data_IF_285287266673
#
_entry.id   IF_285287266673
#
_cell.length_a   1.000
_cell.length_b   1.000
_cell.length_c   1.000
_cell.angle_alpha   90.00
_cell.angle_beta   90.00
_cell.angle_gamma   90.00
#
_symmetry.space_group_name_H-M   'P 1'
#
loop_
_entity.id
_entity.type
_entity.pdbx_description
1 polymer ?
#
# COMPACT_ATOMS: atom_id res chain seq x y z
N UNK A 1 -33.56 42.58 -22.98
CA UNK A 1 -32.68 41.78 -23.35
C UNK A 1 -31.73 41.37 -22.55
N UNK A 2 -31.61 41.40 -21.68
CA UNK A 2 -30.43 40.84 -20.86
C UNK A 2 -30.87 39.34 -20.08
N UNK A 3 -32.27 38.98 -20.25
CA UNK A 3 -32.38 37.33 -19.92
C UNK A 3 -31.74 36.76 -20.91
N UNK A 4 -31.74 36.80 -21.62
CA UNK A 4 -31.17 35.72 -23.07
C UNK A 4 -29.82 35.85 -23.42
N UNK A 5 -28.94 36.76 -22.98
CA UNK A 5 -27.48 36.35 -22.78
C UNK A 5 -27.27 35.83 -22.12
N UNK A 6 -27.53 35.16 -20.64
CA UNK A 6 -27.36 34.52 -19.58
C UNK A 6 -27.43 33.05 -19.83
N UNK A 7 -28.06 32.45 -20.89
CA UNK A 7 -28.29 31.45 -21.19
C UNK A 7 -27.74 31.01 -22.46
N UNK A 8 -27.03 31.58 -23.08
CA UNK A 8 -26.51 31.63 -24.21
C UNK A 8 -24.68 31.19 -23.75
N UNK A 9 -24.05 31.59 -22.67
CA UNK A 9 -23.12 31.34 -21.85
C UNK A 9 -23.21 29.84 -20.69
N UNK A 10 -24.51 30.12 -20.42
CA UNK A 10 -24.59 28.72 -19.58
C UNK A 10 -24.14 27.39 -20.18
N UNK A 11 -24.94 27.79 -21.51
CA UNK A 11 -24.68 26.30 -22.25
C UNK A 11 -23.36 26.06 -22.35
N UNK A 12 -22.36 26.46 -23.12
CA UNK A 12 -20.81 26.00 -22.94
C UNK A 12 -20.07 26.10 -21.76
N UNK A 13 -20.46 26.80 -21.01
CA UNK A 13 -19.42 26.83 -19.44
C UNK A 13 -20.27 25.36 -18.62
N UNK A 14 -21.36 24.94 -19.07
CA UNK A 14 -21.87 23.59 -18.74
C UNK A 14 -21.19 22.35 -19.78
N UNK A 15 -21.45 22.89 -20.54
CA UNK A 15 -21.22 21.66 -21.94
C UNK A 15 -19.12 21.36 -21.69
N UNK A 16 -18.47 22.58 -21.07
CA UNK A 16 -16.91 22.73 -20.75
C UNK A 16 -17.10 22.47 -19.35
N UNK A 17 -17.61 22.17 -18.49
CA UNK A 17 -17.28 21.59 -17.23
C UNK A 17 -18.04 20.42 -17.46
N UNK A 18 -18.20 19.96 -17.91
CA UNK A 18 -19.14 18.47 -18.33
C UNK A 18 -18.05 17.70 -19.01
N UNK A 19 -17.58 18.13 -20.27
CA UNK A 19 -16.43 17.79 -20.45
C UNK A 19 -14.95 17.32 -19.51
N UNK A 20 -14.99 18.41 -18.83
CA UNK A 20 -14.12 18.22 -17.71
C UNK A 20 -13.90 17.11 -16.74
N UNK A 21 -15.73 16.99 -16.45
CA UNK A 21 -15.87 15.81 -15.83
C UNK A 21 -15.97 14.69 -16.05
N UNK A 22 -16.45 14.66 -17.68
CA UNK A 22 -16.10 13.23 -18.27
C UNK A 22 -14.85 13.21 -19.04
N UNK A 23 -13.69 13.53 -18.54
CA UNK A 23 -12.15 13.46 -18.77
C UNK A 23 -11.89 12.14 -17.80
N UNK A 24 -12.74 11.03 -17.55
CA UNK A 24 -12.07 9.91 -17.32
C UNK A 24 -10.65 10.03 -16.88
N UNK A 25 -10.05 9.98 -15.95
CA UNK A 25 -8.78 9.43 -16.22
C UNK A 25 -8.65 8.46 -17.02
N UNK A 26 -8.01 8.78 -18.22
CA UNK A 26 -8.14 7.75 -19.09
C UNK A 26 -7.12 6.49 -18.70
N UNK A 27 -7.06 5.78 -17.70
CA UNK A 27 -6.01 4.27 -17.38
C UNK A 27 -5.22 3.86 -18.47
N UNK A 28 -4.31 3.97 -18.93
CA UNK A 28 -3.68 3.42 -20.20
C UNK A 28 -4.17 1.71 -20.34
N UNK A 29 -4.46 1.27 -21.23
CA UNK A 29 -5.26 0.30 -22.10
C UNK A 29 -4.51 -1.51 -20.86
N UNK A 30 -2.94 -1.31 -21.07
CA UNK A 30 -2.43 -2.50 -20.75
C UNK A 30 -2.06 -2.35 -19.13
N UNK A 31 -2.70 -1.05 -18.66
CA UNK A 31 -2.88 -1.38 -16.68
C UNK A 31 -4.34 -2.22 -16.74
N UNK A 32 -4.99 -1.91 -17.58
CA UNK A 32 -6.40 -2.39 -17.54
C UNK A 32 -6.47 -4.05 -17.61
N UNK A 33 -5.64 -4.87 -17.97
CA UNK A 33 -5.65 -6.42 -17.98
C UNK A 33 -5.49 -7.55 -16.52
N UNK A 34 -4.88 -6.24 -15.44
CA UNK A 34 -4.65 -6.85 -14.29
C UNK A 34 -5.55 -7.31 -12.95
N UNK A 35 -6.43 -8.53 -12.73
CA UNK A 35 -7.73 -8.33 -12.50
C UNK A 35 -6.70 -8.92 -10.78
N UNK A 36 -7.61 -8.43 -9.95
CA UNK A 36 -7.13 -9.01 -8.76
C UNK A 36 -8.07 -10.21 -8.52
N UNK A 37 -7.54 -11.78 -7.66
CA UNK A 37 -8.28 -12.62 -8.01
C UNK A 37 -8.41 -13.19 -5.95
N UNK A 38 -9.75 -13.36 -5.87
CA UNK A 38 -9.36 -13.48 -4.59
C UNK A 38 -9.90 -15.25 -4.30
N UNK A 39 -9.03 -15.46 -3.27
CA UNK A 39 -9.36 -17.36 -3.26
C UNK A 39 -9.57 -17.14 -1.55
N UNK A 40 -10.77 -18.03 -1.19
CA UNK A 40 -10.86 -18.34 -0.23
C UNK A 40 -10.64 -19.56 0.85
N UNK A 41 -9.88 -19.52 2.00
CA UNK A 41 -9.21 -20.61 2.60
C UNK A 41 -8.05 -20.48 1.51
N UNK A 42 -7.45 -19.35 1.24
CA UNK A 42 -5.96 -19.80 0.81
C UNK A 42 -4.75 -20.18 2.15
N UNK A 43 -5.28 -19.57 3.23
CA UNK A 43 -3.93 -20.21 4.58
C UNK A 43 -5.01 -21.00 4.84
N UNK A 44 -4.18 -22.56 5.25
CA UNK A 44 -5.20 -23.57 6.06
C UNK A 44 -5.24 -23.14 7.55
N UNK A 45 -6.12 -23.91 8.36
CA UNK A 45 -6.18 -23.15 9.77
C UNK A 45 -5.15 -23.44 10.21
N UNK A 46 -3.90 -24.29 10.42
CA UNK A 46 -2.77 -24.76 11.38
C UNK A 46 -1.72 -23.47 11.32
N UNK A 47 -1.16 -23.43 9.69
CA UNK A 47 -0.92 -22.55 9.05
C UNK A 47 -1.05 -21.10 9.52
N UNK A 48 -2.36 -21.01 9.85
CA UNK A 48 -2.77 -19.93 10.03
C UNK A 48 -2.68 -19.55 11.35
N UNK A 49 -2.75 -20.92 12.21
CA UNK A 49 -2.26 -20.09 13.54
C UNK A 49 -0.78 -20.65 14.23
N UNK A 50 0.19 -21.16 12.82
CA UNK A 50 2.02 -21.12 13.35
C UNK A 50 2.49 -19.84 13.01
N UNK A 51 1.58 -19.14 11.91
CA UNK A 51 1.69 -17.83 11.22
C UNK A 51 1.48 -16.56 12.36
N UNK A 52 0.01 -16.38 13.23
CA UNK A 52 0.04 -15.67 14.10
C UNK A 52 1.05 -16.19 15.68
N UNK A 53 1.26 -17.27 15.56
CA UNK A 53 2.35 -17.21 16.79
C UNK A 53 3.79 -16.66 16.28
N UNK A 54 4.23 -16.72 15.09
CA UNK A 54 5.46 -16.28 14.47
C UNK A 54 5.57 -14.77 14.30
N UNK A 55 3.72 -14.30 14.21
CA UNK A 55 3.86 -12.84 14.21
C UNK A 55 3.52 -12.21 15.90
N UNK A 56 3.55 -12.86 16.50
CA UNK A 56 3.43 -12.45 17.91
C UNK A 56 4.68 -12.21 18.58
N UNK A 57 5.79 -13.31 18.29
CA UNK A 57 6.87 -13.55 18.53
C UNK A 57 7.95 -12.71 18.43
N UNK A 58 7.50 -11.99 16.81
CA UNK A 58 8.22 -11.28 16.03
C UNK A 58 8.00 -9.88 16.76
N UNK A 59 6.85 -10.15 17.17
CA UNK A 59 5.97 -8.51 17.75
C UNK A 59 6.92 -8.31 19.29
N UNK A 60 6.59 -9.67 20.05
CA UNK A 60 7.23 -9.44 21.63
C UNK A 60 8.80 -9.06 21.79
N UNK A 61 9.66 -9.10 20.10
CA UNK A 61 11.44 -8.56 20.64
C UNK A 61 11.38 -7.12 20.97
N UNK A 62 12.73 -7.18 21.17
CA UNK A 62 12.83 -5.56 21.23
C UNK A 62 12.13 -4.27 21.08
N UNK A 63 12.12 -4.64 19.71
CA UNK A 63 12.20 -3.70 18.89
C UNK A 63 10.85 -3.61 18.40
N UNK A 64 10.11 -4.19 18.78
CA UNK A 64 8.73 -4.97 18.14
C UNK A 64 8.02 -4.93 16.33
N UNK A 65 7.17 -4.31 16.36
CA UNK A 65 6.93 -3.89 14.65
C UNK A 65 6.64 -2.08 14.73
N UNK A 66 7.86 -2.23 13.99
CA UNK A 66 8.05 -0.51 13.49
C UNK A 66 7.23 -0.37 12.71
N UNK A 67 6.93 1.18 12.39
CA UNK A 67 6.36 1.33 11.93
C UNK A 67 6.58 1.28 9.68
N UNK A 68 6.20 0.66 9.02
CA UNK A 68 6.44 0.37 7.91
C UNK A 68 7.05 1.74 6.90
N UNK A 69 6.74 2.72 7.19
CA UNK A 69 7.44 3.68 7.14
C UNK A 69 9.19 4.12 7.49
N UNK A 70 9.30 3.69 8.76
CA UNK A 70 10.38 3.70 9.07
C UNK A 70 11.43 2.60 9.25
N UNK A 71 10.99 1.24 8.66
CA UNK A 71 11.57 0.45 8.88
C UNK A 71 12.75 0.39 7.65
N UNK A 72 11.68 0.54 6.63
CA UNK A 72 12.36 0.87 5.06
C UNK A 72 13.66 1.88 5.18
N UNK A 73 13.60 2.74 6.13
CA UNK A 73 14.56 3.91 6.08
C UNK A 73 15.73 3.50 7.04
N UNK A 74 15.87 2.65 8.00
CA UNK A 74 16.73 2.56 8.37
C UNK A 74 17.72 1.57 8.21
N UNK A 75 17.12 0.94 7.12
CA UNK A 75 18.32 -0.20 6.65
C UNK A 75 18.59 -0.02 4.98
N UNK A 76 18.11 0.46 4.11
CA UNK A 76 18.46 0.56 2.94
C UNK A 76 18.46 2.11 2.64
N UNK A 77 19.93 2.41 2.39
CA UNK A 77 20.50 3.47 1.45
C UNK A 77 19.86 5.24 1.42
N UNK A 78 20.06 6.17 2.03
CA UNK A 78 20.42 7.31 2.21
C UNK A 78 18.99 7.77 2.90
N UNK A 79 19.34 8.61 3.52
CA UNK A 79 18.11 9.61 4.23
C UNK A 79 16.98 9.40 2.66
N UNK A 80 16.06 8.89 2.73
CA UNK A 80 15.00 9.70 1.99
C UNK A 80 15.16 10.78 2.12
N UNK A 81 14.79 11.83 1.63
CA UNK A 81 14.53 13.46 2.02
C UNK A 81 12.74 13.44 2.27
N UNK A 82 12.39 14.26 3.10
CA UNK A 82 10.55 14.52 3.68
C UNK A 82 9.64 14.59 1.91
N UNK A 83 10.53 15.09 1.62
CA UNK A 83 9.66 15.66 0.30
C UNK A 83 10.40 15.61 -1.05
N UNK A 84 9.87 15.72 -2.20
CA UNK A 84 10.94 15.83 -3.33
C UNK A 84 10.18 17.25 -4.18
N UNK A 85 11.70 18.14 -4.58
CA UNK A 85 11.65 19.16 -5.05
C UNK A 85 11.84 20.39 -3.76
N UNK A 86 11.51 21.46 -4.23
CA UNK A 86 11.62 22.67 -3.13
C UNK A 86 10.14 23.09 -2.61
N UNK A 87 10.61 22.74 -1.24
CA UNK A 87 9.18 23.63 -0.36
C UNK A 87 8.98 24.72 -0.69
N UNK A 88 7.08 24.70 -0.55
CA UNK A 88 6.62 26.27 -0.62
C UNK A 88 6.26 26.89 0.19
N UNK A 89 6.44 28.46 0.81
CA UNK A 89 5.69 28.98 1.39
C UNK A 89 4.25 28.66 2.18
N UNK A 90 3.50 28.28 2.70
CA UNK A 90 2.07 28.50 3.22
C UNK A 90 1.31 29.62 2.75
N UNK A 91 0.30 29.56 2.20
CA UNK A 91 -0.61 31.20 1.83
C UNK A 91 -0.64 31.70 3.57
N UNK A 92 -1.21 32.89 2.99
CA UNK A 92 -1.55 33.55 4.29
C UNK A 92 -3.08 33.57 5.01
N UNK A 93 -3.62 32.54 3.97
CA UNK A 93 -4.95 31.68 4.63
C UNK A 93 -4.52 30.58 5.14
N UNK A 94 -3.90 30.00 4.85
CA UNK A 94 -3.27 28.80 6.03
C UNK A 94 -3.06 27.53 4.88
N UNK A 95 -3.48 27.88 3.47
CA UNK A 95 -3.37 26.71 2.31
C UNK A 95 -1.91 26.65 2.21
N UNK A 96 -2.06 25.65 0.82
CA UNK A 96 -0.85 25.43 0.07
C UNK A 96 -1.08 25.86 -1.42
N UNK A 97 -0.42 26.51 -2.31
CA UNK A 97 -0.24 27.19 -3.19
C UNK A 97 -0.76 25.94 -4.57
N UNK A 98 -0.64 24.93 -4.25
CA UNK A 98 -1.07 24.01 -5.32
C UNK A 98 -1.54 22.53 -4.39
N UNK A 99 -2.65 21.90 -5.14
CA UNK A 99 -3.63 20.87 -4.52
C UNK A 99 -2.07 19.52 -4.20
N UNK A 100 -1.45 19.34 -4.89
CA UNK A 100 -0.91 18.41 -4.66
C UNK A 100 0.39 18.71 -3.28
N UNK A 101 0.43 19.61 -2.96
CA UNK A 101 1.33 19.73 -2.02
C UNK A 101 0.70 20.08 -0.37
N UNK A 102 1.23 19.39 0.57
CA UNK A 102 0.72 19.68 1.67
C UNK A 102 1.45 20.36 2.72
N UNK A 103 0.50 20.75 3.84
CA UNK A 103 1.69 21.45 5.14
C UNK A 103 2.34 20.57 5.81
N UNK A 104 3.68 20.79 5.68
CA UNK A 104 4.50 19.87 6.98
C UNK A 104 4.30 20.10 8.17
N UNK A 105 3.21 19.71 8.74
CA UNK A 105 3.24 19.60 10.04
C UNK A 105 2.81 21.28 10.92
N UNK A 106 3.25 21.96 11.49
CA UNK A 106 3.14 23.21 12.22
C UNK A 106 4.20 24.20 11.14
N UNK A 107 4.73 23.60 10.41
CA UNK A 107 5.75 24.53 10.08
C UNK A 107 5.17 25.33 8.90
N UNK A 108 5.46 26.66 8.28
CA UNK A 108 5.53 27.64 7.41
C UNK A 108 5.40 26.98 6.19
N UNK A 109 5.58 25.70 5.94
CA UNK A 109 5.94 24.99 4.77
C UNK A 109 5.03 23.92 4.22
N UNK A 110 4.72 24.44 2.54
CA UNK A 110 3.81 23.37 1.90
C UNK A 110 5.06 22.33 1.07
N UNK A 111 5.02 21.07 1.10
CA UNK A 111 5.84 19.80 0.82
C UNK A 111 5.57 18.80 -0.40
N UNK A 112 5.66 18.65 -1.20
CA UNK A 112 5.00 17.15 -1.97
C UNK A 112 5.96 16.35 -1.13
N UNK A 113 5.60 15.55 -0.30
CA UNK A 113 5.49 13.90 0.42
C UNK A 113 6.64 13.11 -0.51
N UNK A 114 7.53 12.64 -0.59
CA UNK A 114 7.98 11.44 -1.30
C UNK A 114 7.45 10.20 -1.27
N UNK A 115 6.87 9.64 0.08
CA UNK A 115 6.49 8.08 -0.11
C UNK A 115 4.56 8.30 0.10
N UNK A 116 4.41 9.49 0.66
CA UNK A 116 2.82 9.47 0.51
C UNK A 116 2.32 9.79 -1.30
N UNK A 117 2.13 9.10 -1.82
CA UNK A 117 1.42 9.44 -2.84
C UNK A 117 0.73 10.39 -2.36
N UNK A 118 0.43 11.09 -3.28
CA UNK A 118 -0.18 12.56 -2.79
C UNK A 118 -1.93 11.86 -3.82
N UNK A 119 -1.88 11.59 -4.89
CA UNK A 119 -2.30 11.60 -5.64
C UNK A 119 -3.51 9.98 -5.18
N UNK A 120 -2.46 8.99 -4.19
CA UNK A 120 -3.28 8.58 -3.38
C UNK A 120 -4.37 8.45 -2.42
N UNK A 121 -3.60 9.93 -1.86
CA UNK A 121 -4.22 10.09 -0.85
C UNK A 121 -5.51 11.14 -1.10
N UNK A 122 -4.80 12.22 -2.31
CA UNK A 122 -6.01 13.04 -2.83
C UNK A 122 -7.52 12.11 -2.99
N UNK A 123 -7.39 11.07 -3.97
CA UNK A 123 -8.33 9.78 -4.19
C UNK A 123 -9.34 9.23 -3.30
N UNK A 124 -8.36 9.17 -2.23
CA UNK A 124 -9.19 7.47 -1.29
C UNK A 124 -9.65 8.61 0.07
N UNK A 125 -9.21 9.85 0.26
CA UNK A 125 -9.88 10.84 0.93
C UNK A 125 -10.83 11.70 0.28
N UNK A 126 -10.96 11.60 -1.02
CA UNK A 126 -12.50 12.68 -1.30
C UNK A 126 -12.36 13.71 -2.37
N UNK A 127 -11.24 14.13 -2.40
CA UNK A 127 -10.17 14.77 -3.04
C UNK A 127 -9.92 16.54 -2.32
N UNK A 128 -10.33 17.62 -2.74
CA UNK A 128 -9.15 18.92 -2.57
C UNK A 128 -9.64 18.73 -0.83
N UNK A 129 -10.38 18.23 -0.11
CA UNK A 129 -10.87 18.09 1.41
C UNK A 129 -9.63 17.96 2.31
N UNK A 130 -9.44 16.75 1.56
CA UNK A 130 -7.94 15.95 2.12
C UNK A 130 -6.60 16.31 2.22
N UNK A 131 -6.53 17.16 1.22
CA UNK A 131 -5.40 17.91 1.51
C UNK A 131 -5.32 19.40 2.29
N UNK A 132 -6.47 19.67 3.16
CA UNK A 132 -6.24 20.32 4.24
C UNK A 132 -5.94 19.17 5.29
N UNK A 133 -5.55 18.13 5.45
CA UNK A 133 -5.65 17.46 6.59
C UNK A 133 -4.28 17.59 6.74
N UNK A 134 -3.47 17.56 8.82
CA UNK A 134 -2.20 18.15 9.05
C UNK A 134 -1.49 17.03 8.27
N UNK A 135 -0.57 17.09 7.74
CA UNK A 135 0.83 16.15 7.71
C UNK A 135 0.92 14.80 8.59
N UNK A 136 0.92 15.19 9.77
CA UNK A 136 1.09 14.44 10.80
C UNK A 136 0.00 13.41 11.14
N UNK A 137 -1.37 14.14 10.74
CA UNK A 137 -2.47 12.82 10.36
C UNK A 137 -2.96 12.00 9.67
N UNK A 138 -2.33 12.89 8.50
CA UNK A 138 -2.16 11.82 7.41
C UNK A 138 -1.19 10.77 7.08
N UNK A 139 0.21 11.17 8.08
CA UNK A 139 1.03 10.26 8.15
C UNK A 139 0.85 9.22 9.27
N UNK A 140 -0.03 9.19 9.86
CA UNK A 140 -0.21 8.62 10.66
C UNK A 140 -1.34 7.88 10.77
N UNK A 141 -2.22 8.11 9.47
CA UNK A 141 -3.55 7.47 9.17
C UNK A 141 -2.94 6.20 8.25
N UNK A 142 -2.07 6.75 7.45
CA UNK A 142 -1.59 6.05 6.06
C UNK A 142 -0.17 5.22 6.77
N UNK A 143 0.10 4.98 8.01
CA UNK A 143 1.33 4.45 8.64
C UNK A 143 1.06 2.66 8.94
N UNK A 144 1.50 1.99 8.62
CA UNK A 144 1.32 0.80 9.46
C UNK A 144 2.19 0.03 9.94
N UNK A 145 2.38 -1.23 11.01
CA UNK A 145 3.35 -1.79 11.63
C UNK A 145 3.53 -3.13 10.84
N UNK A 146 4.85 -3.62 10.78
CA UNK A 146 5.61 -4.78 10.41
C UNK A 146 6.70 -4.65 9.91
N UNK A 147 7.14 -5.64 9.78
CA UNK A 147 8.89 -5.93 9.00
C UNK A 147 8.48 -6.86 7.69
N UNK A 148 9.73 -5.77 6.97
CA UNK A 148 10.04 -6.56 5.80
C UNK A 148 11.11 -8.41 5.81
N UNK A 149 10.84 -8.75 5.07
CA UNK A 149 11.68 -9.89 5.28
C UNK A 149 11.63 -10.97 3.77
N UNK A 150 13.38 -10.96 3.75
CA UNK A 150 13.85 -10.74 1.78
C UNK A 150 13.85 -12.18 2.16
N UNK A 151 14.50 -13.20 3.66
CA UNK A 151 15.07 -14.54 3.13
C UNK A 151 13.61 -15.24 3.87
N UNK A 152 12.77 -15.39 2.68
CA UNK A 152 11.33 -16.70 2.36
C UNK A 152 11.68 -18.11 3.21
N UNK A 153 13.22 -18.65 3.32
CA UNK A 153 13.58 -20.11 4.24
C UNK A 153 13.94 -19.71 5.49
N UNK A 154 13.56 -18.89 5.94
CA UNK A 154 14.24 -18.18 7.25
C UNK A 154 12.88 -18.58 8.63
N UNK A 155 11.79 -18.83 7.71
CA UNK A 155 10.42 -19.32 8.81
C UNK A 155 9.70 -20.14 7.91
N UNK A 156 9.83 -22.06 8.00
CA UNK A 156 9.68 -22.85 7.72
C UNK A 156 7.55 -22.97 7.25
N UNK A 157 7.56 -22.29 8.30
CA UNK A 157 5.57 -21.74 7.75
C UNK A 157 5.40 -21.25 7.29
N UNK A 158 6.33 -20.19 6.90
CA UNK A 158 5.68 -19.22 5.34
C UNK A 158 6.44 -19.99 3.85
N UNK A 159 7.12 -20.41 4.00
CA UNK A 159 7.90 -21.50 3.13
C UNK A 159 7.09 -22.59 2.85
N UNK A 160 6.58 -22.97 3.75
CA UNK A 160 5.64 -23.83 3.11
C UNK A 160 3.86 -23.57 2.85
N UNK A 161 3.73 -22.37 3.12
CA UNK A 161 2.57 -21.67 2.62
C UNK A 161 2.95 -21.62 1.42
N UNK A 162 3.69 -20.75 1.23
CA UNK A 162 4.58 -20.35 -0.19
C UNK A 162 4.21 -21.41 -1.16
N UNK A 163 5.09 -22.32 -1.03
CA UNK A 163 5.10 -23.92 -1.50
C UNK A 163 3.81 -24.36 -1.76
N UNK A 164 2.76 -23.85 -1.01
CA UNK A 164 1.49 -24.61 -0.80
C UNK A 164 0.89 -24.63 -2.59
N UNK A 165 -0.10 -25.78 -2.99
CA UNK A 165 -0.58 -25.93 -4.00
C UNK A 165 -1.53 -24.41 -4.41
N UNK A 166 -2.30 -24.43 -3.43
CA UNK A 166 -3.21 -23.36 -3.71
C UNK A 166 -3.00 -21.44 -3.65
N UNK A 167 -1.72 -21.42 -2.67
CA UNK A 167 -1.09 -20.16 -2.97
C UNK A 167 0.15 -20.09 -4.20
N UNK A 168 0.99 -20.88 -4.42
CA UNK A 168 0.78 -21.19 -5.95
C UNK A 168 0.18 -20.70 -7.03
N UNK A 169 -0.86 -21.60 -7.08
CA UNK A 169 -2.11 -21.29 -8.61
C UNK A 169 -2.86 -19.86 -7.91
N UNK A 170 -3.00 -19.69 -6.72
CA UNK A 170 -3.30 -17.84 -6.67
C UNK A 170 -2.09 -16.80 -7.34
N UNK A 171 -1.09 -17.32 -6.65
CA UNK A 171 -0.19 -16.31 -7.19
C UNK A 171 0.28 -16.54 -8.84
N UNK A 172 -0.02 -17.46 -9.23
CA UNK A 172 0.62 -17.56 -10.76
C UNK A 172 -0.68 -17.08 -11.36
N UNK A 173 -2.01 -16.69 -10.77
CA UNK A 173 -3.20 -16.24 -11.94
C UNK A 173 -3.40 -14.91 -12.13
N UNK A 174 -2.04 -14.17 -11.55
CA UNK A 174 -1.69 -12.86 -12.31
C UNK A 174 -0.58 -12.58 -13.01
N UNK A 175 -0.02 -14.21 -12.99
CA UNK A 175 1.02 -13.85 -13.93
C UNK A 175 1.15 -13.94 -15.26
N UNK A 176 1.61 -13.15 -16.85
CA UNK A 176 1.14 -13.72 -17.46
C UNK A 176 1.37 -15.31 -17.75
N UNK A 177 0.48 -15.73 -18.80
CA UNK A 177 0.62 -17.00 -18.83
C UNK A 177 1.45 -18.01 -19.07
N UNK A 178 2.82 -16.84 -20.50
CA UNK A 178 3.94 -16.98 -20.78
C UNK A 178 5.16 -17.05 -19.87
N UNK A 179 4.71 -16.41 -18.75
CA UNK A 179 5.33 -16.41 -17.32
C UNK A 179 4.98 -17.04 -15.66
N UNK A 180 5.21 -18.12 -15.73
CA UNK A 180 4.95 -19.15 -14.92
C UNK A 180 5.76 -19.80 -13.52
N UNK A 181 7.24 -19.30 -13.80
CA UNK A 181 8.25 -19.27 -12.73
C UNK A 181 7.94 -18.65 -11.94
N UNK A 182 8.19 -18.57 -10.55
CA UNK A 182 7.70 -17.39 -9.69
C UNK A 182 8.86 -17.42 -9.42
N UNK A 183 9.48 -16.44 -9.12
CA UNK A 183 10.83 -16.02 -8.35
C UNK A 183 10.69 -15.09 -6.87
N UNK A 184 10.33 -15.78 -6.15
CA UNK A 184 9.89 -15.29 -4.66
C UNK A 184 10.99 -13.85 -4.39
N UNK A 185 11.05 -12.87 -3.86
CA UNK A 185 11.74 -12.16 -3.00
C UNK A 185 12.06 -11.30 -1.90
N UNK A 186 10.67 -11.68 -1.80
CA UNK A 186 9.83 -10.59 -0.21
C UNK A 186 8.76 -11.30 0.79
N UNK A 187 8.69 -11.48 1.75
CA UNK A 187 7.16 -11.36 2.40
C UNK A 187 7.40 -10.10 3.58
N UNK A 188 6.38 -9.68 4.06
CA UNK A 188 6.36 -9.06 5.04
C UNK A 188 4.64 -9.19 5.66
N UNK A 189 4.87 -8.90 6.77
CA UNK A 189 3.71 -9.08 7.85
C UNK A 189 3.13 -7.22 8.14
N UNK A 190 1.71 -7.21 7.89
CA UNK A 190 1.20 -5.75 7.80
C UNK A 190 0.22 -5.89 8.75
N UNK A 191 0.47 -5.21 9.60
CA UNK A 191 -0.72 -4.89 10.90
C UNK A 191 -1.26 -3.14 10.74
N UNK A 192 -2.49 -2.83 10.98
CA UNK A 192 -2.91 -1.52 10.74
C UNK A 192 -4.10 -1.53 12.22
N UNK A 193 -3.82 -0.60 13.04
CA UNK A 193 -5.11 -0.36 14.04
C UNK A 193 -6.11 0.42 13.71
N UNK A 194 -6.70 0.83 14.39
CA UNK A 194 -8.32 1.36 13.57
C UNK A 194 -7.87 3.01 13.51
N UNK A 195 -8.62 2.93 12.70
CA UNK A 195 -8.58 4.49 11.91
C UNK A 195 -7.50 4.37 10.97
N UNK A 196 -6.35 3.24 10.51
CA UNK A 196 -5.86 3.35 9.56
C UNK A 196 -6.07 2.76 8.24
N UNK A 197 -5.07 2.80 7.25
CA UNK A 197 -5.61 2.69 5.92
C UNK A 197 -3.86 2.28 5.22
N UNK A 198 -3.98 1.48 4.04
CA UNK A 198 -3.09 1.31 3.15
C UNK A 198 -3.47 2.01 2.19
N UNK A 199 -2.90 3.26 1.60
CA UNK A 199 -3.57 4.61 0.50
C UNK A 199 -3.54 3.83 -0.87
N UNK A 200 -4.32 4.76 -1.38
CA UNK A 200 -4.13 4.31 -3.22
C UNK A 200 -2.66 4.07 -3.21
N UNK A 201 -2.23 2.97 -4.12
CA UNK A 201 -0.99 3.15 -4.64
C UNK A 201 -0.52 1.43 -6.07
N UNK A 202 0.58 2.33 -6.76
CA UNK A 202 0.91 1.06 -7.70
C UNK A 202 2.12 0.29 -6.12
N UNK A 203 1.88 -0.58 -6.20
CA UNK A 203 3.43 -1.23 -6.06
C UNK A 203 4.96 -0.95 -6.93
N UNK A 204 6.18 -0.74 -6.32
CA UNK A 204 7.40 -0.02 -6.61
C UNK A 204 7.39 -1.20 -8.59
N UNK A 205 7.48 -0.52 -9.47
CA UNK A 205 7.91 -1.77 -10.50
C UNK A 205 8.98 -1.93 -10.49
N UNK A 206 8.97 -2.85 -11.41
CA UNK A 206 10.00 -3.29 -11.62
C UNK A 206 10.89 -3.73 -12.64
N UNK A 207 12.25 -2.56 -13.59
CA UNK A 207 12.54 -3.09 -14.84
C UNK A 207 13.90 -3.71 -14.93
N UNK A 208 14.20 -4.25 -15.89
CA UNK A 208 15.62 -4.64 -15.76
C UNK A 208 16.98 -3.56 -16.45
N UNK A 209 17.40 -3.51 -15.27
CA UNK A 209 18.38 -2.25 -15.10
C UNK A 209 17.72 -1.24 -14.70
N UNK A 210 17.22 -1.18 -13.94
CA UNK A 210 16.15 0.05 -13.08
C UNK A 210 15.05 -0.23 -12.03
N UNK A 211 15.36 -0.26 -10.81
CA UNK A 211 14.71 -0.68 -9.78
C UNK A 211 14.62 0.44 -8.91
N UNK A 212 13.52 0.46 -7.49
CA UNK A 212 13.62 1.51 -6.66
C UNK A 212 14.71 1.85 -5.92
N UNK A 213 15.59 0.89 -5.59
CA UNK A 213 17.00 1.31 -5.02
C UNK A 213 17.62 2.13 -6.06
N UNK A 214 17.28 2.24 -6.91
CA UNK A 214 18.43 3.42 -8.30
C UNK A 214 17.66 4.18 -8.49
N UNK A 215 16.33 4.29 -8.77
CA UNK A 215 15.22 5.54 -8.88
C UNK A 215 13.92 5.72 -8.36
N UNK A 216 13.65 6.64 -8.17
CA UNK A 216 12.96 7.14 -7.28
C UNK A 216 11.67 6.54 -7.89
N UNK A 217 10.30 6.13 -7.14
CA UNK A 217 9.21 5.15 -7.36
C UNK A 217 8.30 5.95 -8.52
N UNK A 218 8.30 7.21 -7.82
CA UNK A 218 7.51 8.31 -9.21
C UNK A 218 8.09 8.21 -10.65
N UNK A 219 9.18 7.96 -10.67
CA UNK A 219 9.98 7.82 -11.95
C UNK A 219 9.38 6.43 -12.68
N UNK A 220 9.60 5.25 -11.83
CA UNK A 220 9.21 4.36 -12.35
C UNK A 220 7.87 3.86 -12.55
N UNK A 221 6.73 4.77 -11.58
CA UNK A 221 5.34 5.11 -11.80
C UNK A 221 5.21 5.08 -13.55
N UNK A 222 5.51 6.75 -14.02
CA UNK A 222 5.68 7.17 -14.85
C UNK A 222 6.14 6.23 -16.08
N UNK A 223 7.06 5.31 -15.94
CA UNK A 223 7.29 4.86 -16.99
C UNK A 223 6.28 3.65 -17.59
N UNK A 224 5.73 2.71 -15.96
CA UNK A 224 4.60 1.77 -16.16
C UNK A 224 3.42 2.83 -16.93
N UNK A 225 3.01 3.99 -16.63
CA UNK A 225 2.01 4.66 -17.21
C UNK A 225 2.55 5.10 -18.71
N UNK A 226 3.50 5.19 -18.73
CA UNK A 226 3.94 5.98 -20.21
C UNK A 226 4.12 4.44 -21.16
N UNK A 227 3.97 3.27 -20.47
CA UNK A 227 4.18 2.27 -21.48
C UNK A 227 5.65 2.15 -22.29
N UNK A 228 6.76 3.09 -21.95
CA UNK A 228 7.73 2.68 -22.50
C UNK A 228 8.84 1.80 -21.56
N UNK A 229 9.85 1.62 -21.97
CA UNK A 229 10.58 0.12 -21.54
C UNK A 229 10.00 -0.96 -21.35
N UNK A 230 8.57 -1.47 -22.19
CA UNK A 230 7.79 -2.38 -21.83
C UNK A 230 8.71 -3.64 -21.94
N UNK A 231 9.87 -4.00 -22.97
CA UNK A 231 10.56 -4.95 -23.38
C UNK A 231 11.24 -5.36 -21.41
N UNK A 232 11.42 -4.27 -20.62
CA UNK A 232 12.58 -4.60 -19.78
C UNK A 232 11.66 -4.99 -18.62
N UNK A 233 9.69 -4.53 -18.87
CA UNK A 233 9.30 -4.51 -17.23
C UNK A 233 9.36 -6.00 -17.06
N UNK A 234 9.58 -6.13 -15.82
CA UNK A 234 9.34 -7.22 -15.08
C UNK A 234 7.88 -7.65 -13.84
N UNK A 235 7.00 -8.65 -14.48
CA UNK A 235 5.68 -8.83 -14.29
C UNK A 235 6.16 -9.47 -12.80
N UNK A 236 4.70 -9.24 -11.84
CA UNK A 236 4.84 -9.46 -10.63
C UNK A 236 3.96 -9.51 -9.72
N UNK A 237 3.93 -10.85 -8.59
CA UNK A 237 2.86 -10.73 -7.63
C UNK A 237 2.82 -10.71 -7.06
N UNK A 238 1.84 -9.79 -6.24
CA UNK A 238 1.62 -10.07 -4.36
C UNK A 238 0.30 -10.99 -4.24
N UNK A 239 0.23 -11.57 -3.01
CA UNK A 239 -0.70 -11.93 -2.53
C UNK A 239 -0.30 -11.50 -1.25
N UNK A 240 -2.19 -11.20 -0.85
CA UNK A 240 -1.98 -10.57 0.89
C UNK A 240 -3.17 -11.67 1.29
N UNK A 241 -2.44 -12.52 2.03
CA UNK A 241 -2.94 -13.40 2.93
C UNK A 241 -3.75 -12.64 4.49
N UNK A 242 -4.96 -12.92 4.82
CA UNK A 242 -5.46 -12.46 5.98
C UNK A 242 -5.38 -13.39 6.90
N UNK A 243 -4.62 -12.72 8.18
CA UNK A 243 -4.69 -13.76 9.50
C UNK A 243 -5.41 -13.47 10.65
N UNK A 244 -6.40 -12.77 10.60
CA UNK A 244 -7.10 -12.46 11.67
C UNK A 244 -8.13 -13.15 11.87
N UNK A 245 -8.84 -13.14 13.28
CA UNK A 245 -9.44 -14.29 13.45
C UNK A 245 -10.95 -14.03 13.57
N UNK A 246 -11.29 -12.63 13.48
CA UNK A 246 -12.46 -12.69 13.48
C UNK A 246 -13.25 -12.85 12.51
N UNK A 247 -14.80 -12.98 12.59
CA UNK A 247 -15.55 -13.01 11.26
C UNK A 247 -15.05 -12.31 10.23
N UNK A 248 -15.63 -12.18 9.04
CA UNK A 248 -15.98 -11.36 7.87
C UNK A 248 -16.00 -10.00 8.92
N UNK A 249 -15.30 -9.10 8.11
CA UNK A 249 -15.69 -7.38 8.45
C UNK A 249 -16.66 -6.87 7.88
N UNK A 250 -17.99 -6.73 8.69
CA UNK A 250 -19.24 -6.49 8.20
C UNK A 250 -18.91 -5.27 7.26
N UNK A 251 -19.55 -4.55 6.88
CA UNK A 251 -19.64 -3.10 5.57
C UNK A 251 -18.71 -2.13 6.68
N UNK A 252 -19.24 -2.81 7.78
CA UNK A 252 -18.81 -0.98 9.07
C UNK A 252 -17.39 -1.19 9.61
N UNK A 253 -17.33 -2.19 9.36
CA UNK A 253 -15.27 -2.42 9.58
C UNK A 253 -14.40 -1.87 8.96
N UNK A 254 -14.29 -1.48 7.96
CA UNK A 254 -14.03 -1.10 6.46
C UNK A 254 -12.80 -1.84 6.49
N UNK A 255 -11.56 -1.64 6.03
CA UNK A 255 -10.30 -2.52 6.11
C UNK A 255 -10.37 -3.58 4.58
N UNK A 256 -11.44 -3.49 3.78
CA UNK A 256 -11.21 -4.19 2.66
C UNK A 256 -10.16 -4.06 1.95
N UNK A 257 -10.01 -4.61 0.89
CA UNK A 257 -8.93 -4.35 -0.47
C UNK A 257 -9.52 -3.78 -1.62
N UNK A 258 -9.26 -2.65 -2.28
CA UNK A 258 -9.65 -2.21 -2.60
C UNK A 258 -8.77 -2.00 -3.96
N UNK A 259 -9.51 -2.10 -5.16
CA UNK A 259 -8.76 -1.93 -6.42
C UNK A 259 -9.19 -1.72 -7.49
N UNK A 260 -8.87 -0.52 -8.69
CA UNK A 260 -9.61 -0.38 -10.22
C UNK A 260 -9.42 -1.43 -10.94
N UNK A 261 -10.22 -1.71 -11.28
CA UNK A 261 -10.61 -2.82 -12.56
C UNK A 261 -10.64 -2.18 -14.13
N UNK A 262 -11.16 -2.23 -15.32
CA UNK A 262 -10.92 -2.31 -16.72
C UNK A 262 -12.31 -1.13 -16.46
N UNK A 263 -12.56 -0.02 -17.17
CA UNK A 263 -14.26 0.47 -17.16
C UNK A 263 -14.86 1.26 -16.00
N UNK A 264 -13.74 0.55 -15.04
CA UNK A 264 -14.77 1.36 -13.45
C UNK A 264 -13.98 2.28 -13.28
N UNK A 265 -15.23 3.53 -12.75
CA UNK A 265 -14.46 4.91 -12.27
C UNK A 265 -14.19 5.40 -10.81
N UNK A 266 -15.00 3.77 -10.14
CA UNK A 266 -15.40 3.11 -8.58
C UNK A 266 -13.88 2.16 -8.48
N UNK A 267 -13.41 1.75 -7.25
CA UNK A 267 -12.79 1.07 -7.08
C UNK A 267 -14.05 -0.66 -7.04
N UNK A 268 -13.18 -1.98 -7.39
CA UNK A 268 -13.90 -3.13 -6.46
C UNK A 268 -13.51 -3.32 -5.24
N UNK A 269 -14.35 -3.39 -4.78
CA UNK A 269 -14.08 -4.13 -2.58
C UNK A 269 -14.12 -5.59 -2.60
N UNK A 270 -13.16 -5.69 -2.27
CA UNK A 270 -12.87 -7.57 -1.49
C UNK A 270 -12.95 -7.98 -0.13
N UNK A 271 -14.04 -8.71 0.36
CA UNK A 271 -13.72 -8.40 1.78
C UNK A 271 -12.66 -9.51 2.37
N UNK A 272 -11.99 -8.28 3.33
CA UNK A 272 -10.89 -9.23 4.43
C UNK A 272 -11.29 -10.18 5.09
N UNK A 273 -11.20 -11.52 4.77
CA UNK A 273 -12.22 -12.43 5.30
C UNK A 273 -10.89 -13.16 5.83
N UNK A 274 -11.13 -14.33 7.30
CA UNK A 274 -10.17 -14.63 7.82
C UNK A 274 -9.54 -15.62 6.95
N UNK A 275 -8.42 -16.09 7.31
CA UNK A 275 -7.69 -17.14 6.10
C UNK A 275 -7.83 -16.83 4.29
N UNK A 276 -8.64 -15.76 4.04
CA UNK A 276 -8.53 -15.67 2.91
C UNK A 276 -7.20 -15.32 2.28
N UNK A 277 -7.30 -14.63 1.31
CA UNK A 277 -6.10 -13.39 0.08
C UNK A 277 -7.06 -13.40 -1.12
N UNK A 278 -5.89 -12.32 -1.85
CA UNK A 278 -5.94 -11.76 -2.65
C UNK A 278 -4.63 -11.55 -3.54
N UNK A 279 -4.38 -12.32 -4.89
CA UNK A 279 -3.49 -12.31 -5.99
C UNK A 279 -3.77 -10.81 -6.35
N UNK A 280 -2.82 -9.91 -6.91
CA UNK A 280 -2.68 -9.15 -7.64
C UNK A 280 -0.98 -8.76 -8.26
N UNK A 281 -1.37 -8.22 -9.02
CA UNK A 281 -0.30 -7.28 -9.73
C UNK A 281 -0.35 -5.94 -9.40
N UNK A 282 0.17 -5.51 -8.30
CA UNK A 282 0.48 -4.39 -7.84
C UNK A 282 0.82 -3.19 -8.47
N UNK A 283 2.21 -3.78 -9.43
CA UNK A 283 3.02 -2.57 -10.28
C UNK A 283 2.14 -2.40 -11.51
N UNK A 284 0.70 -2.90 -11.67
CA UNK A 284 0.15 -2.07 -13.01
C UNK A 284 -1.00 -2.29 -11.99
N UNK A 285 -2.03 -2.90 -11.20
CA UNK A 285 -2.89 -2.29 -10.83
C UNK A 285 -3.43 -1.45 -9.42
N UNK A 286 -3.80 -0.06 -9.50
CA UNK A 286 -4.52 0.75 -8.64
C UNK A 286 -4.76 -0.21 -7.34
N UNK A 287 -4.39 0.05 -6.47
CA UNK A 287 -4.81 -1.15 -4.95
C UNK A 287 -4.74 -0.41 -3.56
N UNK A 288 -5.39 -0.26 -2.58
CA UNK A 288 -5.34 0.06 -1.81
C UNK A 288 -6.41 -0.65 -0.15
N UNK A 289 -5.74 -0.54 0.90
CA UNK A 289 -6.55 -0.93 2.02
C UNK A 289 -8.06 0.24 2.20
N UNK A 290 -8.93 -0.24 2.55
CA UNK A 290 -10.06 0.67 2.38
C UNK A 290 -9.64 0.98 4.78
N UNK A 291 -9.94 2.18 4.60
CA UNK A 291 -9.93 2.47 6.08
C UNK A 291 -10.41 1.64 7.06
N UNK A 292 -9.03 1.57 7.93
CA UNK A 292 -9.97 0.12 8.81
C UNK A 292 -10.90 0.80 10.17
N UNK A 293 -11.98 0.47 10.66
CA UNK A 293 -12.56 0.94 11.81
C UNK A 293 -12.86 2.63 11.69
N UNK A 294 -13.36 3.04 10.19
CA UNK A 294 -13.18 4.84 9.58
C UNK A 294 -14.01 5.45 11.08
N UNK A 295 -14.80 4.74 11.69
CA UNK A 295 -15.87 5.42 13.08
C UNK A 295 -14.08 6.27 13.98
N UNK A 296 -13.25 5.32 14.08
CA UNK A 296 -11.90 5.71 14.86
C UNK A 296 -10.92 6.69 14.19
N UNK A 297 -10.13 7.50 15.04
CA UNK A 297 -9.51 8.15 14.91
C UNK A 297 -8.27 7.43 14.86
N UNK A 298 -7.61 7.23 13.91
CA UNK A 298 -5.93 6.88 13.87
C UNK A 298 -5.32 7.40 14.86
N UNK A 299 -4.28 7.06 15.88
CA UNK A 299 -3.29 7.30 16.78
C UNK A 299 -2.03 8.18 16.32
N UNK A 300 -2.47 9.54 16.76
CA UNK A 300 -1.17 10.36 16.11
C UNK A 300 0.21 9.79 16.44
N UNK A 301 0.86 9.58 15.26
CA UNK A 301 2.37 9.16 15.35
C UNK A 301 3.13 10.38 15.10
N UNK A 302 4.35 10.48 16.03
CA UNK A 302 4.86 11.80 15.61
C UNK A 302 6.35 10.99 14.98
N UNK A 303 6.04 11.49 13.93
CA UNK A 303 7.18 11.37 12.64
C UNK A 303 8.80 11.19 13.33
N UNK A 304 9.15 11.75 13.78
CA UNK A 304 10.41 12.31 14.44
C UNK A 304 11.35 10.61 15.73
N UNK A 305 9.87 10.09 16.00
CA UNK A 305 10.05 9.44 17.49
C UNK A 305 9.93 8.01 16.59
N UNK A 306 10.37 6.74 17.36
CA UNK A 306 10.55 5.41 17.22
C UNK A 306 9.08 4.78 17.68
N UNK A 307 8.27 4.69 16.56
CA UNK A 307 6.73 4.01 16.77
C UNK A 307 6.99 2.77 16.45
N UNK A 308 6.12 1.77 17.13
CA UNK A 308 5.98 -0.20 16.86
C UNK A 308 5.24 -0.09 17.89
N UNK A 309 4.56 -1.35 17.49
CA UNK A 309 3.14 -2.10 17.97
C UNK A 309 4.05 -3.14 18.33
N UNK A 310 4.12 -3.77 19.68
CA UNK A 310 4.76 -4.45 20.18
C UNK A 310 3.00 -5.78 20.93
N UNK A 311 3.63 -6.94 20.75
CA UNK A 311 2.87 -7.69 21.83
C UNK A 311 3.40 -7.91 23.29
N UNK A 312 2.39 -8.01 24.11
CA UNK A 312 2.81 -8.29 25.49
C UNK A 312 2.17 -9.36 26.30
N UNK A 313 1.19 -10.24 25.19
CA UNK A 313 0.93 -11.38 25.90
C UNK A 313 -0.76 -10.99 26.26
N UNK A 314 -1.49 -12.32 26.69
CA UNK A 314 -2.61 -11.94 26.90
C UNK A 314 -3.77 -11.78 26.10
N UNK A 315 -3.63 -11.67 24.35
CA UNK A 315 -4.16 -11.64 23.06
C UNK A 315 -3.56 -9.55 23.03
N UNK A 316 -2.73 -8.95 24.33
CA UNK A 316 -2.62 -7.66 24.29
C UNK A 316 -1.73 -7.16 23.45
N UNK A 317 -1.65 -5.82 22.64
CA UNK A 317 -1.06 -5.43 21.84
C UNK A 317 -0.37 -3.92 22.21
N UNK A 318 0.47 -3.16 22.98
CA UNK A 318 0.74 -2.07 22.95
C UNK A 318 1.49 -1.15 21.88
N UNK A 319 0.79 0.24 21.69
CA UNK A 319 1.20 0.77 20.19
C UNK A 319 2.17 1.75 21.50
N UNK A 320 3.90 1.88 21.05
CA UNK A 320 4.37 2.46 22.03
C UNK A 320 5.21 3.98 20.90
N UNK A 321 5.50 5.01 21.62
CA UNK A 321 6.51 5.93 21.01
C UNK A 321 7.78 6.20 21.56
N UNK A 322 9.08 6.08 21.05
CA UNK A 322 10.12 6.42 22.41
C UNK A 322 10.02 5.44 23.36
N UNK A 323 9.08 4.21 23.40
CA UNK A 323 9.00 3.23 24.63
C UNK A 323 7.90 3.60 25.47
N UNK A 324 7.37 4.92 25.57
CA UNK A 324 6.12 4.76 25.91
C UNK A 324 4.83 4.46 25.29
N UNK A 325 3.94 3.93 26.23
CA UNK A 325 2.58 3.62 25.80
C UNK A 325 1.66 4.68 25.46
N UNK A 326 1.56 4.45 24.09
CA UNK A 326 0.22 5.27 23.21
C UNK A 326 -1.09 5.16 23.48
N UNK A 327 -1.22 3.74 23.37
CA UNK A 327 -2.37 2.73 23.27
C UNK A 327 -2.33 1.13 23.77
N UNK A 328 -3.39 0.63 24.00
CA UNK A 328 -3.27 -0.54 24.00
C UNK A 328 -4.62 -1.16 23.51
N UNK A 329 -4.08 -2.28 22.44
CA UNK A 329 -5.36 -3.25 21.54
C UNK A 329 -5.44 -4.37 21.88
N UNK A 330 -6.93 -5.15 21.76
CA UNK A 330 -6.55 -6.75 21.29
C UNK A 330 -6.11 -6.90 20.34
N UNK A 331 -6.01 -8.39 20.08
CA UNK A 331 -5.50 -8.74 18.80
C UNK A 331 -6.65 -8.91 17.90
N UNK A 332 -7.98 -8.58 18.55
CA UNK A 332 -9.10 -8.64 18.02
C UNK A 332 -9.47 -6.90 16.92
N UNK A 333 -8.73 -6.39 17.32
CA UNK A 333 -8.71 -4.57 17.28
C UNK A 333 -7.93 -4.45 16.46
N UNK A 334 -7.08 -5.39 15.64
CA UNK A 334 -6.09 -5.40 14.73
C UNK A 334 -6.55 -6.20 13.32
N UNK A 335 -6.22 -5.09 12.41
CA UNK A 335 -5.93 -5.98 10.60
C UNK A 335 -4.68 -6.45 11.08
N UNK A 336 -4.53 -7.82 10.53
CA UNK A 336 -3.34 -8.86 10.31
C UNK A 336 -3.45 -9.24 9.23
N UNK A 337 -2.28 -9.07 8.03
CA UNK A 337 -1.69 -9.55 7.04
C UNK A 337 -0.44 -10.07 6.53
N UNK A 338 -0.32 -11.06 6.19
CA UNK A 338 0.77 -11.88 5.59
C UNK A 338 1.02 -11.31 4.26
N UNK A 339 1.87 -10.67 3.40
CA UNK A 339 2.05 -10.02 2.21
C UNK A 339 3.56 -10.69 1.56
N UNK A 340 3.33 -11.57 0.11
CA UNK A 340 3.94 -11.92 -0.37
C UNK A 340 4.16 -11.78 -1.99
N UNK A 341 5.50 -11.45 -1.98
CA UNK A 341 6.02 -10.84 -3.63
C UNK A 341 6.45 -11.53 -4.28
N UNK A 342 6.64 -11.79 -5.10
CA UNK A 342 7.37 -12.64 -6.27
C UNK A 342 7.36 -11.88 -8.29
N UNK A 343 8.52 -12.45 -8.45
CA UNK A 343 8.84 -12.49 -10.13
C UNK A 343 8.11 -12.96 -11.14
N UNK A 344 7.00 -12.94 -11.80
CA UNK A 344 6.98 -13.71 -12.99
C UNK A 344 8.15 -13.87 -13.93
N UNK A 345 8.73 -14.90 -14.07
CA UNK A 345 9.56 -15.18 -15.40
C UNK A 345 8.88 -16.73 -16.33
N UNK A 346 9.54 -16.45 -17.33
CA UNK A 346 9.24 -17.53 -18.39
C UNK A 346 9.50 -18.75 -17.75
N UNK A 347 11.13 -19.00 -17.60
CA UNK A 347 11.84 -20.24 -17.05
C UNK A 347 12.56 -19.97 -16.47
N UNK A 348 13.36 -20.75 -15.99
CA UNK A 348 13.81 -20.86 -14.39
C UNK A 348 15.85 -20.31 -15.12
N UNK A 349 15.52 -20.21 -16.08
CA UNK A 349 17.06 -19.69 -16.90
C UNK A 349 16.68 -18.02 -16.77
N UNK A 350 15.74 -17.46 -16.86
CA UNK A 350 15.33 -16.32 -16.97
C UNK A 350 15.92 -15.44 -15.24
N UNK A 351 15.39 -16.49 -14.34
CA UNK A 351 15.90 -15.89 -12.95
C UNK A 351 17.05 -14.77 -13.05
N UNK A 352 18.50 -15.60 -13.92
CA UNK A 352 19.20 -14.84 -13.85
C UNK A 352 20.29 -15.65 -12.39
N UNK A 353 21.52 -14.93 -12.89
CA UNK A 353 22.38 -15.39 -11.02
C UNK A 353 21.56 -14.41 -10.09
N UNK A 354 21.15 -15.12 -8.49
CA UNK A 354 20.55 -14.35 -7.68
C UNK A 354 21.26 -13.35 -7.21
N UNK A 355 21.77 -12.53 -7.95
CA UNK A 355 22.46 -11.36 -7.34
C UNK A 355 21.98 -10.43 -6.44
N UNK A 356 20.12 -10.62 -5.92
CA UNK A 356 19.82 -9.44 -5.58
C UNK A 356 19.45 -9.76 -4.33
N UNK A 357 19.82 -10.90 -3.64
CA UNK A 357 20.01 -10.85 -2.49
C UNK A 357 21.38 -10.07 -1.38
N UNK A 358 22.39 -9.96 -2.93
CA UNK A 358 23.73 -9.52 -1.73
C UNK A 358 23.76 -7.84 -1.61
N UNK A 359 22.97 -7.49 -2.05
CA UNK A 359 22.78 -5.54 -1.79
C UNK A 359 22.05 -5.19 -0.95
N UNK A 360 21.76 -6.00 0.14
CA UNK A 360 21.37 -5.21 1.60
C UNK A 360 21.82 -6.03 2.76
N UNK A 361 23.10 -5.62 3.02
CA UNK A 361 23.54 -6.10 4.45
C UNK A 361 24.40 -4.51 4.59
#
# INVERSE_FOLDING_TARGET
MVKRLGLALAAPLAAFLASRLQRRANIPEHLLHHVAFQEDALIDVDSGRLLNQVLREMAADEMGLPTNVAADLKTAVRPLHRHVGEARPVEADGSCSHHLLVRDGNSSECILPQRIDVAKHYIMTGGPEAIREPFEDMVSRVSSFGRYMFNLTEMPVVEQLFAGPKFQRAAKSVCPNSKQVLDPFQYNFILSVPGQTVALHLDAPWFLGATRFQFPQWLLAVMVFSNLFQERFVDQVQVVGYLHDRPALDDDSGGRFLYYDQNSATPKAVLSKPLSGVAVDGSKTLHAAGVFRPSVKAPLLDKDKDNALFYVGDEKWQLRSNGEVLQIYNSSDLRMTIVYRARCFASEEDLGPKQWCTVVM
#
